data_IF_811516392006
#
_entry.id   IF_811516392006
#
_cell.length_a   1.000
_cell.length_b   1.000
_cell.length_c   1.000
_cell.angle_alpha   90.00
_cell.angle_beta   90.00
_cell.angle_gamma   90.00
#
_symmetry.space_group_name_H-M   'P 1'
#
loop_
_entity.id
_entity.type
_entity.pdbx_description
1 polymer ?
#
# COMPACT_ATOMS: atom_id res chain seq x y z
N UNK A 1 3.69 4.75 -13.72
CA UNK A 1 3.82 5.41 -12.80
C UNK A 1 3.26 3.95 -11.60
N UNK A 2 3.77 3.68 -10.11
CA UNK A 2 3.70 3.03 -9.39
C UNK A 2 3.01 4.14 -7.82
N UNK A 3 1.77 3.94 -7.75
CA UNK A 3 1.04 5.31 -6.98
C UNK A 3 1.88 5.20 -5.74
N UNK A 4 1.41 5.82 -4.81
CA UNK A 4 1.26 5.47 -3.13
C UNK A 4 1.38 4.27 -2.73
N UNK A 5 2.50 3.79 -2.12
CA UNK A 5 2.51 2.67 -1.15
C UNK A 5 2.44 2.63 0.36
N UNK A 6 1.25 1.50 1.04
CA UNK A 6 1.39 2.35 2.16
C UNK A 6 1.61 0.87 3.07
N UNK A 7 2.63 0.43 4.19
CA UNK A 7 3.00 -0.53 4.73
C UNK A 7 2.36 -0.59 5.87
N UNK A 8 1.84 -1.81 6.49
CA UNK A 8 1.10 -2.63 7.55
C UNK A 8 2.05 -3.69 7.83
N UNK A 9 2.19 -3.66 9.17
CA UNK A 9 3.12 -4.84 10.27
C UNK A 9 2.12 -5.48 10.97
N UNK A 10 2.05 -6.82 10.78
CA UNK A 10 1.19 -7.90 11.00
C UNK A 10 1.94 -8.92 12.18
N UNK A 11 1.17 -9.70 12.85
CA UNK A 11 1.95 -11.12 13.46
C UNK A 11 1.13 -12.26 12.79
N UNK A 12 2.01 -13.23 12.83
CA UNK A 12 1.91 -14.84 12.98
C UNK A 12 1.90 -15.05 14.30
N UNK A 13 1.40 -16.01 14.54
CA UNK A 13 1.43 -17.25 15.94
C UNK A 13 1.51 -18.46 15.15
N UNK A 14 2.75 -19.27 15.79
CA UNK A 14 2.95 -20.40 15.51
C UNK A 14 2.18 -21.38 16.49
N UNK A 15 0.93 -22.52 15.78
CA UNK A 15 0.77 -23.01 16.39
C UNK A 15 1.08 -24.74 16.10
N UNK A 16 2.25 -24.68 15.49
CA UNK A 16 2.61 -26.25 14.60
C UNK A 16 3.33 -27.25 15.94
N UNK A 17 4.11 -28.03 15.89
CA UNK A 17 5.35 -28.80 16.21
C UNK A 17 6.27 -27.84 16.63
N UNK A 18 7.68 -28.36 17.63
CA UNK A 18 8.71 -27.53 17.66
C UNK A 18 9.58 -27.65 16.09
N UNK A 19 9.89 -26.26 16.11
CA UNK A 19 10.67 -26.06 14.61
C UNK A 19 9.53 -25.57 13.10
N UNK A 20 8.71 -25.01 13.21
CA UNK A 20 7.58 -24.85 12.27
C UNK A 20 8.41 -24.12 11.86
N UNK A 21 8.10 -24.33 9.74
CA UNK A 21 8.39 -22.96 8.92
C UNK A 21 7.12 -22.81 8.12
N UNK A 22 6.23 -21.39 7.94
CA UNK A 22 5.44 -20.86 7.25
C UNK A 22 6.33 -20.18 6.17
N UNK A 23 5.65 -20.93 4.78
CA UNK A 23 5.57 -20.39 3.92
C UNK A 23 4.45 -19.30 3.03
N UNK A 24 4.61 -18.02 2.05
CA UNK A 24 3.85 -17.36 2.15
C UNK A 24 3.37 -18.01 0.88
N UNK A 25 1.78 -17.99 0.45
CA UNK A 25 1.33 -17.24 -0.51
C UNK A 25 0.21 -16.13 -1.14
N UNK A 26 0.47 -15.18 -1.96
CA UNK A 26 -0.53 -14.01 -2.28
C UNK A 26 -1.37 -14.39 -3.21
N UNK A 27 -2.07 -13.91 -3.13
CA UNK A 27 -2.89 -13.43 -4.48
C UNK A 27 -3.13 -12.05 -4.42
N UNK A 28 -2.59 -11.02 -5.31
CA UNK A 28 -3.06 -9.79 -5.44
C UNK A 28 -4.21 -9.33 -5.63
N UNK A 29 -5.04 -8.28 -5.09
CA UNK A 29 -6.35 -7.69 -5.54
C UNK A 29 -5.56 -6.90 -7.14
N UNK A 30 -6.34 -6.69 -7.54
CA UNK A 30 -6.01 -5.31 -8.97
C UNK A 30 -5.12 -4.17 -8.37
N UNK A 31 -4.10 -3.91 -8.53
CA UNK A 31 -2.88 -3.34 -8.02
C UNK A 31 -1.54 -4.34 -7.72
N UNK A 32 -0.84 -3.56 -6.30
CA UNK A 32 0.85 -4.47 -6.32
C UNK A 32 0.32 -4.42 -5.04
N UNK A 33 0.73 -5.63 -3.94
CA UNK A 33 0.81 -6.23 -2.79
C UNK A 33 2.05 -7.01 -2.80
N UNK A 34 2.90 -6.81 -1.81
CA UNK A 34 4.05 -7.39 -1.18
C UNK A 34 3.99 -7.66 0.19
N UNK A 35 4.95 -8.58 0.64
CA UNK A 35 4.70 -8.88 1.68
C UNK A 35 5.80 -9.83 2.50
N UNK A 36 6.84 -9.00 3.57
CA UNK A 36 8.05 -9.56 3.41
C UNK A 36 8.05 -9.93 5.44
N UNK A 37 8.96 -10.82 5.73
CA UNK A 37 9.68 -11.73 4.83
C UNK A 37 8.88 -12.90 4.29
N UNK A 38 8.85 -13.57 3.04
CA UNK A 38 8.28 -14.63 2.16
C UNK A 38 7.98 -16.14 2.77
N UNK A 39 9.21 -16.05 4.21
CA UNK A 39 9.41 -17.75 4.73
C UNK A 39 9.26 -17.30 6.51
N UNK A 40 9.29 -17.46 7.55
CA UNK A 40 8.88 -17.16 8.93
C UNK A 40 8.97 -18.69 9.64
N UNK A 41 10.66 -18.50 10.11
CA UNK A 41 10.31 -19.72 11.05
C UNK A 41 10.32 -19.43 12.55
N UNK A 42 9.84 -20.71 13.14
CA UNK A 42 9.67 -20.64 14.43
C UNK A 42 10.19 -21.60 14.93
N UNK A 43 10.65 -21.59 16.10
CA UNK A 43 11.25 -22.46 17.29
C UNK A 43 10.24 -22.94 18.39
N UNK A 44 9.70 -22.42 18.69
CA UNK A 44 8.68 -22.90 19.99
C UNK A 44 7.35 -22.64 19.74
N UNK A 45 6.54 -23.68 20.25
CA UNK A 45 5.02 -23.35 20.38
C UNK A 45 4.44 -21.95 20.43
N UNK A 46 3.47 -21.02 20.15
CA UNK A 46 2.94 -19.69 20.20
C UNK A 46 3.91 -18.81 20.07
N UNK A 47 5.36 -19.19 19.17
CA UNK A 47 6.11 -17.95 19.22
C UNK A 47 5.40 -17.38 18.00
N UNK A 48 5.55 -15.48 18.18
CA UNK A 48 5.19 -14.65 17.39
C UNK A 48 6.29 -14.03 16.20
N UNK A 49 5.71 -14.01 15.51
CA UNK A 49 6.90 -12.86 14.09
C UNK A 49 6.06 -11.85 13.59
N UNK A 50 6.64 -11.30 13.32
CA UNK A 50 6.42 -9.86 12.69
C UNK A 50 6.86 -10.04 10.64
N UNK A 51 5.68 -9.23 10.19
CA UNK A 51 5.47 -9.28 8.92
C UNK A 51 4.98 -7.93 8.39
N UNK A 52 5.80 -7.60 7.18
CA UNK A 52 5.02 -5.88 6.86
C UNK A 52 4.42 -6.64 5.45
N UNK A 53 3.17 -5.86 5.18
CA UNK A 53 2.36 -5.96 3.89
C UNK A 53 2.39 -4.36 3.74
N UNK A 54 2.75 -4.43 2.53
CA UNK A 54 2.83 -3.11 1.37
C UNK A 54 2.18 -3.02 0.33
N UNK A 55 1.04 -2.30 0.12
CA UNK A 55 0.10 -2.22 -0.54
C UNK A 55 0.34 -0.82 -1.32
N UNK A 56 0.53 -1.24 -2.89
CA UNK A 56 0.39 -0.16 -3.56
C UNK A 56 -0.47 0.21 -4.37
N UNK A 57 -1.37 1.37 -4.96
CA UNK A 57 -2.04 1.62 -5.34
C UNK A 57 -2.13 1.85 -7.00
N UNK A 58 -2.56 1.60 -7.33
CA UNK A 58 -2.32 1.17 -9.07
C UNK A 58 -3.58 2.00 -9.79
N UNK A 59 -2.82 3.05 -10.57
CA UNK A 59 -4.07 4.20 -11.20
C UNK A 59 -5.42 3.40 -12.16
N UNK A 60 -4.86 2.65 -12.74
CA UNK A 60 -6.27 1.67 -13.46
C UNK A 60 -7.32 0.87 -12.50
N UNK A 61 -6.75 1.16 -10.81
CA UNK A 61 -8.13 0.92 -10.03
C UNK A 61 -8.97 1.96 -9.93
N UNK A 62 -8.53 3.00 -9.97
CA UNK A 62 -9.48 4.10 -9.62
C UNK A 62 -10.99 4.28 -11.11
N UNK A 63 -11.13 3.30 -12.17
CA UNK A 63 -11.83 3.75 -12.45
C UNK A 63 -13.48 2.90 -12.66
N UNK A 64 -13.79 1.84 -11.56
CA UNK A 64 -15.11 1.61 -11.22
C UNK A 64 -16.24 1.25 -9.96
N UNK A 65 -15.22 2.03 -8.70
CA UNK A 65 -15.79 2.38 -7.65
C UNK A 65 -16.09 1.06 -6.96
N UNK A 66 -15.38 0.11 -7.32
CA UNK A 66 -15.66 -1.55 -6.70
C UNK A 66 -14.68 -1.79 -6.58
N UNK A 67 -15.21 -3.00 -5.09
CA UNK A 67 -13.86 -3.43 -3.91
C UNK A 67 -13.53 -4.53 -4.76
N UNK A 68 -11.62 -4.73 -4.83
CA UNK A 68 -11.09 -5.56 -5.14
C UNK A 68 -10.70 -6.39 -4.19
N UNK A 69 -10.62 -7.79 -4.26
CA UNK A 69 -10.34 -8.80 -3.83
C UNK A 69 -8.84 -9.79 -3.25
N UNK A 70 -8.02 -9.67 -2.82
CA UNK A 70 -6.92 -10.54 -2.76
C UNK A 70 -7.12 -11.68 -1.65
N UNK A 71 -5.97 -11.89 -1.26
CA UNK A 71 -5.79 -12.97 0.07
C UNK A 71 -4.05 -13.02 0.29
N UNK A 72 -3.50 -13.39 1.32
CA UNK A 72 -2.39 -13.95 1.81
C UNK A 72 -2.69 -15.31 2.93
N UNK A 73 -1.70 -16.14 2.44
CA UNK A 73 -1.85 -17.41 3.43
C UNK A 73 -0.48 -17.72 3.70
N UNK A 74 -0.15 -17.64 5.53
CA UNK A 74 1.27 -18.84 5.71
C UNK A 74 0.02 -20.01 5.61
N UNK A 75 1.59 -20.96 5.62
CA UNK A 75 1.45 -22.30 5.88
C UNK A 75 2.01 -23.09 6.18
N UNK A 76 2.34 -24.12 6.75
CA UNK A 76 3.10 -24.94 7.38
C UNK A 76 3.22 -26.06 6.49
N UNK A 77 1.91 -25.85 5.76
CA UNK A 77 1.57 -27.35 5.17
C UNK A 77 0.88 -28.17 5.93
N UNK A 78 0.22 -28.18 7.07
CA UNK A 78 -0.31 -29.00 7.77
C UNK A 78 -1.50 -27.87 8.39
N UNK A 79 -0.92 -26.69 8.94
CA UNK A 79 -1.42 -25.38 9.37
C UNK A 79 -1.79 -24.48 8.29
N UNK A 80 -2.89 -23.77 8.06
CA UNK A 80 -2.89 -22.70 7.23
C UNK A 80 -3.89 -21.53 7.31
N UNK A 81 -3.95 -20.33 7.72
CA UNK A 81 -3.81 -19.39 8.07
C UNK A 81 -3.76 -18.28 7.17
N UNK A 82 -5.44 -18.36 6.36
CA UNK A 82 -5.44 -17.23 5.15
C UNK A 82 -6.34 -16.23 5.86
N UNK A 83 -5.69 -14.73 5.47
CA UNK A 83 -6.43 -13.40 5.52
C UNK A 83 -6.63 -12.47 4.10
N UNK A 84 -8.04 -12.77 4.08
CA UNK A 84 -8.31 -11.23 3.06
C UNK A 84 -7.74 -10.10 2.88
N UNK A 85 -7.21 -9.77 1.57
CA UNK A 85 -6.75 -8.00 1.50
C UNK A 85 -8.09 -7.59 0.39
N UNK A 86 -8.60 -6.79 0.57
CA UNK A 86 -9.53 -5.86 0.11
C UNK A 86 -9.16 -4.07 -0.01
N UNK A 87 -9.02 -3.76 -1.07
CA UNK A 87 -8.97 -2.46 -1.81
C UNK A 87 -10.20 -1.90 -2.58
N UNK A 88 -10.29 -0.71 -2.16
CA UNK A 88 -11.29 0.08 -3.55
C UNK A 88 -11.12 1.39 -3.31
N UNK A 89 -11.36 1.71 -4.59
CA UNK A 89 -10.84 3.65 -4.57
C UNK A 89 -12.44 4.24 -4.45
N UNK A 90 -12.12 4.74 -3.94
CA UNK A 90 -13.53 5.77 -3.41
C UNK A 90 -13.58 7.31 -4.14
N UNK A 91 -13.27 7.02 -5.68
CA UNK A 91 -13.40 8.50 -6.36
C UNK A 91 -15.18 8.64 -6.49
N UNK A 92 -16.22 7.17 -6.51
CA UNK A 92 -17.44 7.95 -5.47
C UNK A 92 -18.02 6.45 -4.74
N UNK A 93 -18.70 7.04 -3.73
CA UNK A 93 -19.45 6.11 -3.11
C UNK A 93 -19.53 4.85 -2.33
N UNK A 94 -19.07 4.57 -1.32
CA UNK A 94 -19.35 3.94 0.10
C UNK A 94 -20.19 2.70 -0.08
N UNK A 95 -21.31 3.40 -0.76
CA UNK A 95 -22.47 2.52 -1.09
C UNK A 95 -22.83 1.25 -2.06
N UNK A 96 -21.45 1.01 -1.94
CA UNK A 96 -21.66 -0.57 -2.62
C UNK A 96 -21.87 -1.51 -2.02
N UNK A 97 -22.63 -2.70 -2.59
CA UNK A 97 -23.76 -3.64 -2.01
C UNK A 97 -22.25 -4.30 -0.82
N UNK A 98 -23.01 -4.11 0.54
CA UNK A 98 -22.16 -4.72 1.60
C UNK A 98 -22.02 -6.48 1.42
N UNK A 99 -23.54 -7.06 0.91
CA UNK A 99 -23.24 -8.30 1.24
C UNK A 99 -21.98 -9.01 0.31
N UNK A 100 -21.28 -8.93 -0.63
CA UNK A 100 -19.88 -9.47 -1.21
C UNK A 100 -18.72 -8.87 0.03
N UNK A 101 -18.83 -8.07 0.92
CA UNK A 101 -18.05 -7.56 1.48
C UNK A 101 -17.75 -8.36 2.84
N UNK A 102 -19.19 -8.56 2.99
CA UNK A 102 -19.25 -9.80 4.44
C UNK A 102 -18.99 -10.94 3.56
N UNK A 103 -19.62 -12.00 2.87
CA UNK A 103 -18.87 -13.16 2.46
C UNK A 103 -17.58 -13.11 2.14
N UNK A 104 -16.47 -12.47 1.93
CA UNK A 104 -15.30 -12.26 1.72
C UNK A 104 -14.78 -12.75 3.36
N UNK A 105 -15.03 -11.22 3.56
CA UNK A 105 -14.60 -11.19 5.48
C UNK A 105 -14.70 -11.73 6.48
N UNK A 106 -16.39 -12.91 6.71
CA UNK A 106 -17.27 -13.03 7.38
C UNK A 106 -15.94 -14.06 8.04
N UNK A 107 -15.47 -13.88 9.43
CA UNK A 107 -14.88 -14.56 10.44
C UNK A 107 -13.55 -14.87 10.26
N UNK A 108 -13.17 -13.84 9.49
CA UNK A 108 -11.44 -14.05 9.14
C UNK A 108 -11.03 -12.56 9.37
N UNK A 109 -9.78 -12.57 10.04
CA UNK A 109 -8.86 -11.54 10.37
C UNK A 109 -8.64 -10.61 8.72
N UNK A 110 -8.94 -9.71 8.33
CA UNK A 110 -8.71 -8.86 7.25
C UNK A 110 -7.76 -7.63 7.35
N UNK A 111 -7.55 -7.20 5.95
CA UNK A 111 -6.75 -5.77 5.83
C UNK A 111 -8.00 -5.28 4.93
N UNK A 112 -8.51 -4.09 5.00
CA UNK A 112 -9.14 -3.63 3.74
C UNK A 112 -8.48 -1.82 3.71
N UNK A 113 -8.49 -1.76 2.76
CA UNK A 113 -7.61 -0.44 1.90
C UNK A 113 -8.58 0.15 1.51
N UNK A 114 -8.82 1.62 1.56
CA UNK A 114 -9.90 2.79 0.85
C UNK A 114 -8.95 4.01 0.29
N UNK A 115 -8.99 3.93 -0.23
CA UNK A 115 -7.94 4.45 -1.32
C UNK A 115 -8.81 5.92 -2.23
N UNK A 116 -7.94 7.32 -1.16
CA UNK A 116 -8.05 8.58 -2.12
C UNK A 116 -9.81 9.06 -1.89
N UNK A 117 -10.58 8.51 -0.44
CA UNK A 117 -11.41 9.15 0.22
C UNK A 117 -11.47 11.07 -0.24
N UNK A 118 -12.62 11.35 -0.86
CA UNK A 118 -12.71 12.90 -1.55
C UNK A 118 -13.78 13.36 -0.66
N UNK A 119 -14.55 13.77 0.48
CA UNK A 119 -15.08 14.09 1.31
C UNK A 119 -16.41 13.21 1.45
N UNK A 120 -16.59 12.90 3.03
CA UNK A 120 -17.63 12.12 3.69
C UNK A 120 -18.28 12.61 4.22
N UNK A 121 -19.88 11.90 3.83
CA UNK A 121 -20.55 12.30 4.65
C UNK A 121 -21.10 11.54 5.83
N UNK A 122 -20.91 11.90 7.24
CA UNK A 122 -20.91 10.65 8.18
C UNK A 122 -22.06 9.63 8.32
N UNK A 123 -23.55 9.81 7.86
CA UNK A 123 -24.12 8.78 7.64
C UNK A 123 -23.66 7.47 7.04
N UNK A 124 -23.45 7.56 5.82
CA UNK A 124 -22.91 7.00 4.38
C UNK A 124 -21.56 6.12 5.27
N UNK A 125 -20.76 6.86 5.83
CA UNK A 125 -19.52 5.96 6.61
C UNK A 125 -20.15 5.55 7.83
N UNK A 126 -20.97 5.58 8.54
CA UNK A 126 -21.60 4.88 9.74
C UNK A 126 -22.20 3.85 9.06
N UNK A 127 -22.78 3.67 7.83
CA UNK A 127 -23.78 2.78 7.70
C UNK A 127 -22.76 1.33 6.72
N UNK A 128 -21.86 2.42 6.05
CA UNK A 128 -20.50 1.41 5.55
C UNK A 128 -19.96 0.71 7.10
N UNK A 129 -20.13 1.15 8.35
CA UNK A 129 -19.20 1.00 9.23
C UNK A 129 -19.98 -0.19 9.80
N UNK A 130 -21.24 0.01 10.17
CA UNK A 130 -21.97 -0.88 10.58
C UNK A 130 -22.31 -2.09 9.50
N UNK A 131 -22.41 -1.89 8.29
CA UNK A 131 -22.22 -3.09 7.38
C UNK A 131 -20.58 -3.86 7.62
N UNK A 132 -19.82 -3.37 8.69
CA UNK A 132 -18.34 -4.00 9.06
C UNK A 132 -18.29 -4.83 10.03
N UNK A 133 -19.47 -4.20 10.83
CA UNK A 133 -20.24 -4.90 11.92
C UNK A 133 -20.75 -5.93 12.68
N UNK A 134 -19.75 -6.92 13.43
CA UNK A 134 -20.69 -8.31 13.57
C UNK A 134 -20.31 -9.20 12.10
N UNK A 135 -19.31 -8.64 10.97
CA UNK A 135 -18.75 -9.74 10.16
C UNK A 135 -17.62 -10.33 10.50
N UNK A 136 -16.99 -10.00 11.46
CA UNK A 136 -15.56 -10.68 12.23
C UNK A 136 -15.94 -10.18 13.74
N UNK A 137 -15.68 -10.63 14.75
CA UNK A 137 -15.21 -10.88 16.06
C UNK A 137 -14.12 -10.82 15.87
N UNK A 138 -13.37 -11.40 15.46
CA UNK A 138 -12.05 -11.92 15.55
C UNK A 138 -10.95 -10.38 15.88
N UNK A 139 -9.86 -10.06 16.99
CA UNK A 139 -9.16 -8.94 16.96
C UNK A 139 -7.80 -8.64 16.03
N UNK A 140 -7.91 -7.80 15.46
CA UNK A 140 -6.80 -7.82 14.70
C UNK A 140 -7.25 -7.09 12.65
N UNK A 141 -8.08 -6.87 12.88
CA UNK A 141 -8.48 -6.69 11.75
C UNK A 141 -8.11 -4.98 11.51
N UNK A 142 -7.81 -4.64 10.34
CA UNK A 142 -7.45 -3.31 9.74
C UNK A 142 -7.83 -2.51 8.93
N UNK A 143 -8.15 -1.62 8.83
CA UNK A 143 -9.07 -0.29 7.82
C UNK A 143 -8.07 0.79 7.75
N UNK A 144 -7.60 0.39 6.59
CA UNK A 144 -6.37 1.98 6.33
C UNK A 144 -7.46 2.75 5.41
N UNK A 145 -7.37 3.81 5.46
CA UNK A 145 -7.75 4.88 4.78
C UNK A 145 -6.38 5.69 4.05
N UNK A 146 -6.63 6.37 3.05
CA UNK A 146 -6.19 7.43 2.67
C UNK A 146 -6.76 8.63 1.97
N UNK A 147 -6.80 9.82 2.49
CA UNK A 147 -7.19 10.72 1.55
C UNK A 147 -6.31 11.88 1.50
N UNK A 148 -6.71 13.34 0.69
CA UNK A 148 -6.08 14.15 0.19
C UNK A 148 -6.33 15.56 1.45
N UNK A 149 -7.52 15.25 2.13
CA UNK A 149 -7.79 16.20 3.22
C UNK A 149 -7.83 15.41 4.15
N UNK A 150 -7.04 16.45 5.33
CA UNK A 150 -6.58 15.85 6.60
C UNK A 150 -8.27 16.11 7.18
N UNK A 151 -9.07 16.92 6.88
CA UNK A 151 -10.33 17.27 7.69
C UNK A 151 -11.16 15.58 7.85
N UNK A 152 -11.19 14.95 6.23
CA UNK A 152 -11.71 14.23 5.99
C UNK A 152 -10.96 12.69 6.64
N UNK A 153 -9.26 12.61 6.76
CA UNK A 153 -9.40 11.67 7.31
C UNK A 153 -9.63 11.61 9.09
N UNK A 154 -9.37 12.62 9.49
CA UNK A 154 -9.96 13.26 11.22
C UNK A 154 -11.54 12.61 11.14
N UNK A 155 -12.48 12.79 10.10
CA UNK A 155 -13.64 12.32 10.10
C UNK A 155 -13.95 10.88 10.10
N UNK A 156 -12.66 10.09 9.78
CA UNK A 156 -13.37 8.29 9.41
C UNK A 156 -11.92 7.61 9.65
N UNK A 157 -11.13 8.36 10.61
CA UNK A 157 -9.65 7.51 10.99
C UNK A 157 -9.85 7.30 12.23
N UNK A 158 -9.04 6.83 13.40
CA UNK A 158 -9.00 6.78 14.67
C UNK A 158 -7.60 7.56 14.72
N UNK A 159 -6.44 6.71 13.72
CA UNK A 159 -4.97 7.67 14.37
C UNK A 159 -5.18 8.05 12.33
N UNK A 160 -4.20 9.23 12.63
CA UNK A 160 -4.39 9.83 11.05
C UNK A 160 -2.68 10.46 10.97
N UNK A 161 -1.84 10.19 9.81
CA UNK A 161 -0.83 9.83 10.02
C UNK A 161 -0.95 11.24 8.58
N UNK A 162 -0.74 12.37 8.89
CA UNK A 162 0.06 13.23 7.53
C UNK A 162 1.44 13.01 7.41
N UNK A 163 1.60 12.69 5.82
CA UNK A 163 2.69 12.83 4.73
C UNK A 163 3.11 13.72 5.18
N UNK A 164 4.46 13.77 5.51
CA UNK A 164 5.33 14.78 5.37
C UNK A 164 5.90 15.02 4.17
N UNK A 165 6.54 15.97 3.49
CA UNK A 165 7.78 16.08 2.56
C UNK A 165 8.97 15.03 2.72
N UNK A 166 9.36 14.95 1.31
CA UNK A 166 10.46 14.25 1.53
C UNK A 166 12.16 15.41 1.79
N UNK A 167 12.98 14.83 2.94
CA UNK A 167 13.99 15.36 2.98
C UNK A 167 14.96 15.46 1.52
N UNK A 168 15.81 16.68 1.33
CA UNK A 168 16.44 16.89 -0.16
C UNK A 168 16.76 15.62 -0.70
N UNK A 169 18.07 15.12 0.71
CA UNK A 169 19.01 14.05 -0.18
C UNK A 169 17.56 12.40 -0.65
N UNK A 170 16.87 12.47 -0.35
CA UNK A 170 15.68 12.00 -0.61
C UNK A 170 14.88 12.23 -1.80
N UNK A 171 14.71 13.51 -1.49
CA UNK A 171 13.90 13.90 -2.94
C UNK A 171 15.03 14.25 -4.70
N UNK A 172 16.23 14.08 -4.31
CA UNK A 172 17.23 13.60 -4.80
C UNK A 172 17.74 11.97 -5.66
N UNK A 173 17.56 11.60 -4.48
CA UNK A 173 17.17 9.77 -4.70
C UNK A 173 16.65 9.66 -5.39
N UNK A 174 15.36 9.98 -5.69
CA UNK A 174 14.01 9.83 -5.94
C UNK A 174 14.16 9.94 -7.69
N UNK A 175 14.53 11.30 -7.56
CA UNK A 175 15.15 11.88 -9.07
C UNK A 175 16.50 11.32 -9.52
N UNK A 176 17.17 10.69 -9.15
CA UNK A 176 17.83 10.07 -9.76
C UNK A 176 17.68 8.52 -10.17
N UNK A 177 16.85 7.76 -9.06
CA UNK A 177 16.48 6.59 -9.56
C UNK A 177 15.49 6.57 -11.06
N UNK A 178 15.14 7.90 -10.93
CA UNK A 178 14.34 7.88 -12.45
C UNK A 178 14.86 8.64 -13.59
N UNK A 179 15.60 9.39 -13.56
CA UNK A 179 16.65 9.90 -14.53
C UNK A 179 17.78 9.00 -14.97
N UNK A 180 18.45 8.36 -14.08
CA UNK A 180 18.83 7.55 -14.30
C UNK A 180 19.28 5.87 -13.78
N UNK A 181 18.12 4.68 -14.35
CA UNK A 181 18.09 3.52 -14.27
C UNK A 181 19.61 2.84 -14.39
N UNK A 182 19.92 2.66 -13.43
CA UNK A 182 20.84 1.84 -13.14
C UNK A 182 22.06 2.11 -13.60
N UNK A 183 22.46 3.42 -13.88
CA UNK A 183 23.57 4.51 -14.79
C UNK A 183 24.13 5.43 -13.85
N UNK A 184 25.17 5.29 -13.85
CA UNK A 184 26.04 6.83 -13.54
C UNK A 184 25.50 7.94 -13.78
N UNK A 185 25.68 8.96 -12.69
CA UNK A 185 24.99 10.13 -12.37
C UNK A 185 26.46 10.61 -13.47
N UNK A 186 26.03 11.54 -13.93
CA UNK A 186 27.18 12.59 -14.53
C UNK A 186 27.45 13.48 -13.57
N UNK A 187 28.85 14.49 -13.88
CA UNK A 187 28.95 15.06 -12.74
C UNK A 187 28.35 16.19 -12.43
N UNK A 188 28.13 17.08 -14.13
CA UNK A 188 27.01 18.48 -14.42
C UNK A 188 25.73 17.50 -14.04
N UNK A 189 25.46 16.75 -13.68
CA UNK A 189 24.00 16.75 -12.92
C UNK A 189 23.98 16.45 -11.45
N UNK A 190 24.91 16.26 -10.46
CA UNK A 190 25.26 16.24 -9.27
C UNK A 190 25.73 17.31 -8.94
N UNK A 191 26.00 18.64 -9.65
CA UNK A 191 26.42 20.32 -9.24
C UNK A 191 25.27 20.75 -9.51
N UNK A 192 23.99 20.25 -10.20
CA UNK A 192 22.54 20.70 -10.34
C UNK A 192 21.63 20.25 -9.41
N UNK A 193 21.86 19.65 -8.40
CA UNK A 193 21.35 18.91 -7.20
C UNK A 193 20.46 19.84 -6.34
N UNK A 194 20.98 20.99 -6.06
CA UNK A 194 20.53 22.36 -5.36
C UNK A 194 19.14 22.57 -5.55
N UNK A 195 19.73 22.67 -7.06
CA UNK A 195 18.17 23.51 -7.68
C UNK A 195 17.32 22.45 -8.55
N UNK A 196 18.05 21.13 -8.20
CA UNK A 196 16.51 20.17 -8.45
C UNK A 196 15.86 20.05 -7.42
N UNK A 197 16.52 19.60 -6.40
CA UNK A 197 15.62 19.76 -4.95
C UNK A 197 15.37 20.89 -4.44
N UNK A 198 15.42 21.74 -5.00
CA UNK A 198 14.59 23.30 -4.72
C UNK A 198 13.11 23.49 -5.66
N UNK A 199 13.59 23.26 -7.04
CA UNK A 199 12.18 22.40 -7.72
C UNK A 199 11.43 22.33 -7.40
N UNK A 200 11.91 21.03 -6.84
CA UNK A 200 10.41 19.58 -6.14
C UNK A 200 10.32 19.84 -4.80
N UNK A 201 10.84 20.83 -4.47
CA UNK A 201 10.38 21.15 -2.69
C UNK A 201 9.80 20.28 -1.78
N UNK A 202 10.62 18.96 -2.06
CA UNK A 202 10.11 17.94 -1.12
C UNK A 202 9.28 16.67 -1.80
N UNK A 203 8.47 17.23 -2.41
CA UNK A 203 7.75 16.32 -3.52
C UNK A 203 7.69 15.43 -4.42
N UNK A 204 7.52 14.16 -3.75
CA UNK A 204 8.31 12.63 -4.75
C UNK A 204 8.15 12.84 -6.13
N UNK A 205 6.41 13.31 -6.35
CA UNK A 205 5.97 13.64 -7.75
C UNK A 205 6.63 14.16 -8.83
N UNK A 206 7.22 15.84 -8.08
CA UNK A 206 7.98 16.35 -8.48
C UNK A 206 9.38 15.86 -9.04
N UNK A 207 10.52 15.39 -8.06
CA UNK A 207 11.30 14.49 -8.75
C UNK A 207 11.27 13.32 -9.79
N UNK A 208 10.02 12.84 -9.46
CA UNK A 208 9.73 11.69 -10.39
C UNK A 208 9.38 12.19 -11.88
N UNK A 209 8.88 13.29 -11.93
CA UNK A 209 8.48 13.66 -13.47
C UNK A 209 9.85 14.65 -14.34
N UNK A 210 10.50 15.34 -13.09
CA UNK A 210 11.89 15.87 -13.95
C UNK A 210 12.92 14.87 -14.39
N UNK A 211 12.77 13.73 -13.46
CA UNK A 211 13.94 12.71 -13.50
C UNK A 211 13.18 11.84 -14.79
N UNK A 212 12.16 11.73 -14.94
CA UNK A 212 11.39 11.19 -16.05
C UNK A 212 11.79 11.68 -17.54
N UNK A 213 11.55 13.46 -17.54
CA UNK A 213 11.95 13.92 -18.74
C UNK A 213 13.13 14.28 -19.02
N UNK A 214 13.76 14.44 -18.33
CA UNK A 214 15.12 14.30 -18.28
C UNK A 214 15.67 13.01 -19.21
N UNK A 215 15.21 11.96 -18.76
CA UNK A 215 15.34 10.42 -18.96
C UNK A 215 15.44 10.41 -20.49
N UNK A 216 14.08 10.95 -20.71
CA UNK A 216 12.97 10.90 -22.15
C UNK A 216 13.89 11.86 -23.39
N UNK A 217 14.52 13.39 -22.91
CA UNK A 217 15.20 13.91 -23.71
C UNK A 217 16.56 13.36 -23.86
N UNK A 218 17.17 12.31 -23.10
CA UNK A 218 18.47 11.59 -23.78
C UNK A 218 18.39 10.14 -24.92
N UNK A 219 17.24 9.73 -24.71
CA UNK A 219 16.32 8.92 -25.14
C UNK A 219 16.67 9.41 -26.77
N UNK A 220 15.86 10.48 -27.19
CA UNK A 220 15.25 11.39 -28.16
C UNK A 220 16.66 11.60 -29.37
N UNK A 221 17.91 12.26 -28.32
CA UNK A 221 19.15 12.43 -28.74
C UNK A 221 19.70 11.45 -29.33
N UNK A 222 19.52 9.50 -28.97
CA UNK A 222 20.02 8.86 -29.45
C UNK A 222 18.89 8.10 -30.65
N UNK A 223 18.46 8.97 -31.57
CA UNK A 223 17.63 8.32 -32.13
C UNK A 223 17.58 8.89 -32.98
N UNK A 224 18.20 9.50 -33.13
CA UNK A 224 18.76 11.05 -34.11
C UNK A 224 19.99 10.32 -34.57
N UNK A 225 20.60 9.42 -34.89
CA UNK A 225 22.26 9.33 -35.15
C UNK A 225 22.35 7.53 -35.59
#
# INVERSE_FOLDING_TARGET
MRGPSMTVTRVVTDIGKDNSTYILAVRSPPGYVDIVPKTLCFSKLIEKHNFNITVTAQSSIVSRNEFSFGWYTWSDGVHMVRSPIVVSSSRGNLRSKPGKLRDELGGKRYLLVLYGLWGVELPIWDEFMDSLRGVNTSRGNCILVTARMKQVASTVAVDVHVLGKLAEDHCWSVFKQRAFVDGEVPEEMVSMENRIVEICQGLPLAASVLGDLLRNKKIQRCSIY
#
